data_IF_331670142996
#
_entry.id   IF_331670142996
#
_cell.length_a   1.000
_cell.length_b   1.000
_cell.length_c   1.000
_cell.angle_alpha   90.00
_cell.angle_beta   90.00
_cell.angle_gamma   90.00
#
_symmetry.space_group_name_H-M   'P 1'
#
loop_
_entity.id
_entity.type
_entity.pdbx_description
1 polymer ?
#
# COMPACT_ATOMS: atom_id res chain seq x y z
N UNK A 1 -9.92 16.43 -11.58
CA UNK A 1 -10.50 15.64 -9.84
C UNK A 1 -10.18 14.18 -10.85
N UNK A 2 -9.15 13.65 -9.97
CA UNK A 2 -8.37 12.57 -9.95
C UNK A 2 -9.24 11.68 -8.79
N UNK A 3 -9.96 10.39 -9.52
CA UNK A 3 -10.82 9.52 -9.12
C UNK A 3 -9.78 8.38 -8.42
N UNK A 4 -11.19 7.25 -7.56
CA UNK A 4 -10.63 6.48 -7.12
C UNK A 4 -10.42 5.37 -8.09
N UNK A 5 -9.99 4.20 -8.06
CA UNK A 5 -9.29 3.07 -9.03
C UNK A 5 -11.28 2.56 -9.60
N UNK A 6 -10.78 2.67 -10.78
CA UNK A 6 -11.98 2.31 -11.70
C UNK A 6 -11.84 1.79 -13.17
N UNK A 7 -12.47 1.08 -13.93
CA UNK A 7 -12.32 0.77 -15.33
C UNK A 7 -11.97 1.63 -16.27
N UNK A 8 -11.98 3.19 -16.26
CA UNK A 8 -11.69 4.31 -16.92
C UNK A 8 -10.37 4.64 -16.01
N UNK A 9 -10.51 4.31 -15.35
CA UNK A 9 -8.49 5.37 -14.93
C UNK A 9 -7.86 3.81 -14.91
N UNK A 10 -7.61 2.69 -15.29
CA UNK A 10 -7.11 1.49 -15.53
C UNK A 10 -7.02 1.20 -17.45
N UNK A 11 -8.35 1.64 -17.82
CA UNK A 11 -7.98 2.03 -19.38
C UNK A 11 -7.47 3.22 -19.55
N UNK A 12 -7.26 4.20 -19.26
CA UNK A 12 -5.64 5.72 -18.92
C UNK A 12 -4.38 5.49 -18.75
N UNK A 13 -4.47 4.06 -17.78
CA UNK A 13 -3.31 3.53 -17.58
C UNK A 13 -2.68 2.71 -18.96
N UNK A 14 -3.75 1.94 -19.34
CA UNK A 14 -3.38 1.44 -20.63
C UNK A 14 -3.12 2.23 -22.50
N UNK A 15 -4.13 3.35 -22.33
CA UNK A 15 -4.51 3.89 -23.41
C UNK A 15 -2.57 5.09 -23.23
N UNK A 16 -2.38 5.80 -22.03
CA UNK A 16 -0.76 5.96 -21.66
C UNK A 16 0.58 5.33 -21.81
N UNK A 17 -0.18 3.93 -21.55
CA UNK A 17 0.90 3.40 -21.47
C UNK A 17 1.67 2.64 -22.90
N UNK A 18 0.19 2.17 -24.05
CA UNK A 18 0.50 2.54 -25.22
C UNK A 18 1.03 3.44 -25.76
N UNK A 19 1.19 4.65 -25.32
CA UNK A 19 2.09 5.88 -26.18
C UNK A 19 3.96 5.59 -25.79
N UNK A 20 3.86 4.95 -24.82
CA UNK A 20 5.42 4.33 -24.48
C UNK A 20 5.66 3.00 -25.00
N UNK A 21 5.11 2.47 -24.86
CA UNK A 21 5.55 1.06 -25.41
C UNK A 21 4.12 -0.26 -26.41
N UNK A 22 5.22 -1.63 -26.67
CA UNK A 22 3.71 -2.02 -27.37
C UNK A 22 3.00 -2.54 -27.14
N UNK A 23 1.83 -2.77 -27.57
CA UNK A 23 0.71 -4.38 -26.80
C UNK A 23 1.21 -5.34 -26.44
N UNK A 24 2.82 -5.94 -26.74
CA UNK A 24 3.49 -7.17 -26.73
C UNK A 24 3.67 -7.02 -25.12
N UNK A 25 4.32 -5.68 -24.73
CA UNK A 25 4.86 -5.61 -23.50
C UNK A 25 3.47 -5.25 -22.73
N UNK A 26 2.37 -4.75 -22.52
CA UNK A 26 1.15 -4.56 -21.68
C UNK A 26 -0.16 -6.18 -21.85
N UNK A 27 0.19 -6.98 -23.17
CA UNK A 27 -1.11 -7.70 -23.31
C UNK A 27 -0.52 -9.05 -23.45
N UNK A 28 -1.05 -10.49 -23.13
CA UNK A 28 -0.97 -11.51 -23.31
C UNK A 28 -1.25 -11.42 -24.89
N UNK A 29 -0.88 -12.01 -25.64
CA UNK A 29 -0.90 -12.84 -26.91
C UNK A 29 -1.75 -14.12 -27.15
N UNK A 30 -2.64 -14.47 -27.12
CA UNK A 30 -3.50 -15.67 -27.38
C UNK A 30 -2.67 -16.18 -29.08
N UNK A 31 -3.29 -17.68 -29.14
CA UNK A 31 -2.47 -18.03 -30.42
C UNK A 31 -3.64 -17.97 -31.69
N UNK A 32 -5.02 -17.59 -30.80
CA UNK A 32 -5.78 -16.89 -32.20
C UNK A 32 -5.43 -15.30 -32.45
N UNK A 33 -4.64 -14.57 -31.83
CA UNK A 33 -4.00 -13.48 -32.18
C UNK A 33 -4.89 -12.69 -31.17
N UNK A 34 -5.28 -12.91 -30.28
CA UNK A 34 -6.14 -11.80 -29.40
C UNK A 34 -4.96 -11.32 -28.32
N UNK A 35 -4.90 -10.15 -28.15
CA UNK A 35 -4.32 -9.10 -27.10
C UNK A 35 -4.99 -8.85 -25.36
N UNK A 36 -5.00 -10.12 -24.89
CA UNK A 36 -5.42 -9.79 -22.99
C UNK A 36 -5.16 -9.18 -21.87
N UNK A 37 -5.38 -8.68 -21.27
CA UNK A 37 -4.58 -8.21 -19.74
C UNK A 37 -4.50 -9.60 -19.37
N UNK A 38 -5.27 -10.43 -19.29
CA UNK A 38 -5.48 -11.93 -18.71
C UNK A 38 -5.16 -12.91 -19.36
N UNK A 39 -4.92 -13.89 -19.54
CA UNK A 39 -5.36 -15.02 -19.85
C UNK A 39 -7.04 -15.79 -19.11
N UNK A 40 -7.83 -15.94 -20.04
CA UNK A 40 -8.72 -16.51 -20.08
C UNK A 40 -8.76 -17.75 -19.09
N UNK A 41 -9.58 -17.68 -18.19
CA UNK A 41 -9.89 -18.90 -17.25
C UNK A 41 -9.58 -20.20 -17.75
N UNK A 42 -10.27 -20.35 -19.05
CA UNK A 42 -10.34 -21.66 -19.55
C UNK A 42 -9.50 -22.17 -21.02
N UNK A 43 -8.54 -20.97 -20.71
CA UNK A 43 -7.39 -21.20 -22.24
C UNK A 43 -6.33 -22.25 -21.97
N UNK A 44 -6.51 -23.04 -23.11
CA UNK A 44 -5.58 -24.33 -22.32
C UNK A 44 -4.40 -24.48 -23.90
N UNK A 45 -4.17 -23.45 -24.81
CA UNK A 45 -2.93 -22.82 -25.52
C UNK A 45 -2.16 -22.65 -24.90
N UNK A 46 -0.91 -22.23 -25.81
CA UNK A 46 0.52 -21.80 -24.74
C UNK A 46 0.46 -20.83 -24.25
N UNK A 47 0.87 -20.81 -23.03
CA UNK A 47 1.13 -19.33 -21.79
C UNK A 47 2.49 -18.84 -22.22
N UNK A 48 2.81 -17.51 -22.32
CA UNK A 48 4.18 -17.13 -21.82
C UNK A 48 3.90 -16.09 -20.36
N UNK A 49 4.72 -15.54 -19.87
CA UNK A 49 4.53 -14.31 -18.70
C UNK A 49 5.05 -13.12 -19.54
N UNK A 50 4.16 -12.25 -18.73
CA UNK A 50 4.18 -10.58 -18.79
C UNK A 50 5.06 -9.87 -18.25
N UNK A 51 6.64 -9.76 -17.93
CA UNK A 51 7.09 -8.73 -16.36
C UNK A 51 6.86 -7.46 -16.94
N UNK A 52 6.84 -7.06 -18.25
CA UNK A 52 6.84 -5.77 -18.65
C UNK A 52 6.22 -4.91 -17.96
N UNK A 53 4.57 -5.22 -17.69
CA UNK A 53 3.17 -4.57 -17.61
C UNK A 53 4.16 -4.03 -15.72
N UNK A 54 4.23 -5.05 -15.25
CA UNK A 54 4.32 -4.98 -13.68
C UNK A 54 4.71 -3.66 -13.42
N UNK A 55 6.22 -3.27 -13.77
CA UNK A 55 7.07 -1.65 -13.84
C UNK A 55 6.07 -0.81 -14.23
N UNK A 56 5.09 -0.90 -15.29
CA UNK A 56 3.93 0.32 -15.75
C UNK A 56 2.99 0.57 -14.92
N UNK A 57 2.50 -0.33 -14.63
CA UNK A 57 1.47 -0.09 -13.67
C UNK A 57 1.86 0.35 -12.50
N UNK A 58 3.43 -0.11 -11.83
CA UNK A 58 3.34 0.22 -10.65
C UNK A 58 3.99 1.95 -10.61
N UNK A 59 4.40 2.33 -11.42
CA UNK A 59 4.83 3.69 -11.93
C UNK A 59 3.63 4.72 -12.06
N UNK A 60 2.83 4.06 -12.50
CA UNK A 60 1.52 4.59 -12.98
C UNK A 60 0.87 5.13 -11.42
N UNK A 61 0.28 3.99 -10.58
CA UNK A 61 -0.28 3.61 -9.78
C UNK A 61 0.47 4.63 -8.87
N UNK A 62 1.56 4.78 -8.18
CA UNK A 62 1.93 5.44 -7.92
C UNK A 62 1.92 7.13 -7.70
N UNK A 63 2.00 7.68 -8.94
CA UNK A 63 1.78 9.26 -9.45
C UNK A 63 0.41 9.38 -9.72
N UNK A 64 -0.62 8.24 -9.70
CA UNK A 64 -2.09 8.40 -9.16
C UNK A 64 -2.39 8.85 -7.87
N UNK A 65 -1.98 7.94 -6.63
CA UNK A 65 -1.41 8.58 -5.68
C UNK A 65 -0.96 9.55 -5.30
N UNK A 66 0.22 9.72 -5.46
CA UNK A 66 0.59 11.37 -5.30
C UNK A 66 -0.76 12.44 -5.54
N UNK A 67 -0.99 12.27 -6.81
CA UNK A 67 -1.58 13.58 -7.42
C UNK A 67 -3.13 13.39 -6.92
N UNK A 68 -4.16 11.79 -6.57
CA UNK A 68 -5.09 12.14 -5.72
C UNK A 68 -5.01 12.95 -3.97
N UNK A 69 -3.48 12.73 -3.78
CA UNK A 69 -3.53 13.08 -2.06
C UNK A 69 -2.86 14.50 -2.45
N UNK A 70 -2.26 15.28 -3.43
CA UNK A 70 -1.74 16.29 -3.29
C UNK A 70 -2.38 17.23 -2.49
N UNK A 71 -3.74 17.88 -3.32
CA UNK A 71 -5.04 19.00 -2.25
C UNK A 71 -4.72 18.78 -0.57
N UNK A 72 -5.14 16.94 -0.46
CA UNK A 72 -4.81 16.79 0.88
C UNK A 72 -3.55 17.40 2.11
N UNK A 73 -2.55 16.77 1.32
CA UNK A 73 -0.65 17.37 1.48
C UNK A 73 -0.98 18.86 1.87
N UNK A 74 -1.34 19.50 1.13
CA UNK A 74 -1.68 20.63 0.68
C UNK A 74 -2.37 21.22 2.08
N UNK A 75 -3.47 21.02 2.30
CA UNK A 75 -4.50 21.38 3.71
C UNK A 75 -3.81 21.24 4.72
N UNK A 76 -2.89 20.06 5.08
CA UNK A 76 -1.83 20.12 6.18
C UNK A 76 -0.40 20.55 6.35
N UNK A 77 -0.25 20.87 5.09
CA UNK A 77 1.25 22.01 4.94
C UNK A 77 2.47 20.71 4.87
N UNK A 78 2.21 19.52 4.35
CA UNK A 78 2.98 19.03 3.67
C UNK A 78 2.87 18.78 1.97
N UNK A 79 3.86 18.31 1.71
CA UNK A 79 3.96 17.66 0.85
C UNK A 79 4.20 15.98 0.48
N UNK A 80 3.30 15.83 -0.46
CA UNK A 80 3.38 14.00 -0.95
C UNK A 80 4.32 13.80 -2.39
N UNK A 81 5.23 12.83 -2.29
CA UNK A 81 6.42 12.52 -2.98
C UNK A 81 6.58 11.32 -3.67
N UNK A 82 6.87 10.98 -4.17
CA UNK A 82 6.95 9.47 -5.05
C UNK A 82 8.33 9.15 -4.90
N UNK A 83 8.82 8.30 -4.23
CA UNK A 83 10.16 7.77 -4.46
C UNK A 83 11.37 7.93 -3.06
N UNK A 84 10.38 8.30 -1.90
CA UNK A 84 11.02 8.65 -0.86
C UNK A 84 12.67 7.64 -0.50
N UNK A 85 13.52 8.70 0.05
CA UNK A 85 14.72 7.65 0.21
C UNK A 85 15.10 8.42 1.47
N UNK A 86 14.70 7.50 2.52
CA UNK A 86 15.56 7.95 3.78
C UNK A 86 15.79 6.89 4.61
N UNK A 87 17.85 6.69 4.58
CA UNK A 87 18.57 5.94 4.89
C UNK A 87 18.30 5.58 6.84
N UNK A 88 17.60 6.50 7.20
CA UNK A 88 17.58 5.72 8.70
C UNK A 88 16.50 5.11 8.92
N UNK A 89 15.64 5.01 7.98
CA UNK A 89 14.31 4.32 8.23
C UNK A 89 14.43 2.78 6.93
N UNK A 90 16.28 2.90 6.61
CA UNK A 90 16.03 1.60 5.72
C UNK A 90 15.77 1.54 4.61
N UNK A 91 15.29 2.96 3.92
CA UNK A 91 14.62 2.94 2.76
C UNK A 91 15.94 3.91 2.00
N UNK A 92 16.43 2.55 1.16
CA UNK A 92 17.73 3.05 0.34
C UNK A 92 16.95 3.78 -1.05
N UNK A 93 17.81 3.90 -2.23
CA UNK A 93 17.42 4.43 -3.42
C UNK A 93 17.06 3.11 -4.20
N UNK A 94 17.76 1.99 -3.81
CA UNK A 94 17.45 0.71 -4.28
C UNK A 94 15.86 0.28 -3.73
N UNK A 95 15.14 0.68 -2.92
CA UNK A 95 14.12 0.40 -2.03
C UNK A 95 13.79 1.19 -1.40
N UNK A 96 13.23 2.77 -2.27
CA UNK A 96 12.59 3.89 -1.97
C UNK A 96 11.18 3.48 -1.26
N UNK A 97 10.72 4.16 -0.63
CA UNK A 97 9.23 4.42 -0.13
C UNK A 97 8.52 4.78 -1.52
N UNK A 98 7.24 3.96 -1.98
CA UNK A 98 6.56 4.28 -3.03
C UNK A 98 5.70 5.60 -3.01
N UNK A 99 5.08 6.14 -1.85
CA UNK A 99 4.82 7.28 -1.66
C UNK A 99 5.00 7.61 -0.48
N UNK A 100 5.22 9.25 -0.10
CA UNK A 100 5.33 9.43 1.49
C UNK A 100 4.61 11.14 1.67
N UNK A 101 4.34 11.02 2.96
CA UNK A 101 4.23 13.01 3.08
C UNK A 101 5.34 13.34 3.79
N UNK A 102 5.76 14.39 3.41
CA UNK A 102 6.72 15.29 3.96
C UNK A 102 6.49 16.45 4.51
N UNK A 103 7.23 16.66 5.37
CA UNK A 103 7.51 18.35 5.77
C UNK A 103 8.05 18.93 4.76
N UNK A 104 9.35 18.51 4.13
CA UNK A 104 9.74 19.18 3.65
C UNK A 104 9.39 18.62 1.75
N UNK A 105 9.88 19.40 0.35
CA UNK A 105 9.55 19.23 -0.81
C UNK A 105 11.15 18.82 -1.48
N UNK A 106 11.47 17.54 -1.04
CA UNK A 106 12.62 16.79 -1.47
C UNK A 106 12.31 14.99 -1.07
N UNK A 107 12.98 14.54 -2.32
CA UNK A 107 12.45 12.87 -1.96
C UNK A 107 14.01 12.09 -1.70
N UNK A 108 14.68 12.74 -1.12
CA UNK A 108 15.88 12.82 0.01
C UNK A 108 15.45 12.96 1.59
N UNK A 109 14.94 12.67 2.53
CA UNK A 109 14.82 12.60 3.75
C UNK A 109 14.99 11.57 5.07
N UNK A 110 14.83 12.83 6.01
CA UNK A 110 15.33 12.63 7.23
C UNK A 110 14.29 11.69 8.21
N UNK A 111 13.94 10.87 8.72
CA UNK A 111 13.31 10.01 9.32
C UNK A 111 12.05 11.53 10.27
N UNK A 112 12.43 12.29 10.86
CA UNK A 112 11.99 13.28 11.33
C UNK A 112 11.14 14.35 10.51
N UNK A 113 11.37 14.42 9.11
CA UNK A 113 10.54 15.01 8.07
C UNK A 113 9.35 14.20 7.55
N UNK A 114 9.24 12.89 7.77
CA UNK A 114 8.48 12.02 7.34
C UNK A 114 6.98 12.10 8.07
N UNK A 115 5.53 12.14 7.99
CA UNK A 115 4.87 12.12 8.23
C UNK A 115 3.82 10.85 7.99
N UNK A 116 3.80 9.98 6.61
CA UNK A 116 3.32 9.06 6.62
C UNK A 116 3.66 7.98 5.29
N UNK A 117 3.87 7.13 5.46
CA UNK A 117 5.16 6.18 4.65
C UNK A 117 3.58 5.28 3.80
N UNK A 118 3.67 5.27 2.83
CA UNK A 118 2.54 4.74 1.73
C UNK A 118 3.31 3.52 0.82
N UNK A 119 2.83 2.68 0.89
CA UNK A 119 3.23 1.48 0.01
C UNK A 119 2.56 1.15 -0.75
N UNK A 120 2.52 1.05 -2.26
CA UNK A 120 1.29 1.00 -3.47
C UNK A 120 1.98 -0.42 -3.79
N UNK A 121 0.52 -0.75 -3.63
CA UNK A 121 0.20 -2.69 -4.57
C UNK A 121 -0.86 -2.51 -5.13
N UNK A 122 -1.13 -2.26 -6.05
CA UNK A 122 -1.82 -2.07 -7.10
C UNK A 122 -1.93 -2.81 -8.16
N UNK A 123 -2.23 -3.13 -9.27
CA UNK A 123 -1.81 -4.13 -10.55
C UNK A 123 -3.48 -3.39 -11.27
N UNK A 124 -3.20 -4.35 -12.49
CA UNK A 124 -4.76 -4.94 -13.46
C UNK A 124 -5.60 -5.21 -12.37
N UNK A 125 -6.89 -4.87 -12.41
CA UNK A 125 -7.68 -5.50 -11.88
C UNK A 125 -8.58 -6.67 -13.00
N UNK A 126 -8.85 -5.66 -14.23
CA UNK A 126 -10.00 -6.32 -14.67
C UNK A 126 -9.45 -6.83 -16.34
N UNK A 127 -10.16 -7.40 -17.32
CA UNK A 127 -9.10 -8.29 -17.96
C UNK A 127 -10.01 -6.84 -19.36
N UNK A 128 -8.94 -6.82 -19.70
CA UNK A 128 -9.11 -6.07 -21.24
C UNK A 128 -8.68 -6.34 -22.35
N UNK A 129 -9.58 -6.22 -23.37
CA UNK A 129 -9.07 -6.92 -24.96
C UNK A 129 -8.66 -5.48 -25.53
N UNK A 130 -7.18 -5.98 -26.17
CA UNK A 130 -7.10 -4.74 -26.93
C UNK A 130 -7.20 -5.38 -28.44
N UNK A 131 -8.33 -4.21 -29.70
CA UNK A 131 -8.83 -4.33 -30.64
C UNK A 131 -8.83 -3.40 -31.50
N UNK A 132 -8.24 -3.17 -32.60
CA UNK A 132 -8.13 -2.47 -33.65
C UNK A 132 -7.66 -1.30 -32.64
N UNK A 133 -6.95 -0.92 -31.97
CA UNK A 133 -7.03 0.54 -31.43
C UNK A 133 -7.83 0.66 -30.11
N UNK A 134 -8.47 -0.25 -29.59
CA UNK A 134 -9.98 -0.10 -28.84
C UNK A 134 -9.12 -0.91 -27.63
N UNK A 135 -9.14 -0.52 -26.63
CA UNK A 135 -9.85 -1.35 -24.99
C UNK A 135 -11.10 -1.73 -25.04
N UNK A 136 -11.32 -2.83 -24.89
CA UNK A 136 -12.83 -3.17 -24.51
C UNK A 136 -12.97 -4.37 -23.27
N UNK A 137 -13.33 -4.31 -22.35
CA UNK A 137 -13.45 -4.80 -20.72
C UNK A 137 -14.23 -6.09 -21.10
N UNK A 138 -13.59 -7.18 -20.86
CA UNK A 138 -14.06 -8.21 -21.28
C UNK A 138 -14.31 -9.06 -19.86
N UNK A 139 -13.88 -8.71 -18.51
CA UNK A 139 -14.62 -9.25 -17.59
C UNK A 139 -13.08 -8.34 -16.13
N UNK A 140 -13.67 -9.07 -14.96
CA UNK A 140 -12.95 -9.24 -14.02
C UNK A 140 -11.82 -9.98 -13.54
N UNK A 141 -10.90 -10.07 -12.17
CA UNK A 141 -10.40 -10.67 -11.94
C UNK A 141 -10.86 -12.46 -11.26
N UNK A 142 -12.82 -12.23 -11.32
CA UNK A 142 -13.11 -13.48 -11.14
C UNK A 142 -12.94 -14.31 -12.66
N UNK A 143 -12.95 -13.28 -13.77
CA UNK A 143 -12.76 -14.24 -15.19
C UNK A 143 -12.08 -14.65 -15.93
N UNK A 144 -10.59 -14.44 -15.16
CA UNK A 144 -9.28 -14.77 -15.46
C UNK A 144 -8.43 -15.47 -14.65
N UNK A 145 -7.02 -15.90 -15.50
CA UNK A 145 -6.25 -16.10 -14.64
C UNK A 145 -5.52 -15.15 -14.42
N UNK A 146 -4.90 -15.63 -13.20
CA UNK A 146 -3.83 -14.92 -12.11
C UNK A 146 -4.20 -13.85 -11.53
N UNK A 147 -3.79 -13.61 -10.61
CA UNK A 147 -4.40 -13.37 -9.43
C UNK A 147 -3.46 -11.33 -9.10
N UNK A 148 -4.56 -10.70 -8.89
CA UNK A 148 -3.72 -8.86 -8.68
C UNK A 148 -3.91 -9.05 -7.72
N UNK A 149 -2.90 -7.73 -7.05
CA UNK A 149 -2.50 -6.93 -6.76
C UNK A 149 -2.57 -7.31 -4.84
N UNK A 150 -3.22 -7.64 -4.02
CA UNK A 150 -3.11 -7.93 -2.51
C UNK A 150 -3.95 -9.21 -2.65
N UNK A 151 -4.25 -9.75 -3.71
CA UNK A 151 -5.00 -11.16 -3.64
C UNK A 151 -3.59 -11.88 -3.89
N UNK A 152 -2.60 -11.51 -4.07
CA UNK A 152 -1.15 -12.50 -4.36
C UNK A 152 -0.54 -12.32 -3.02
N UNK A 153 -0.44 -13.69 -2.44
CA UNK A 153 0.43 -13.79 -1.08
C UNK A 153 1.72 -13.16 -0.96
N UNK A 154 2.82 -13.44 -2.76
CA UNK A 154 4.19 -12.28 -2.54
C UNK A 154 3.75 -10.92 -2.37
N UNK A 155 2.55 -10.31 -3.12
CA UNK A 155 2.69 -9.01 -2.82
C UNK A 155 2.96 -8.67 -1.35
N UNK A 156 1.33 -9.22 -0.64
CA UNK A 156 1.37 -9.34 0.34
C UNK A 156 2.33 -9.35 1.76
N UNK A 157 3.29 -10.34 1.56
CA UNK A 157 4.60 -10.25 2.03
C UNK A 157 5.78 -9.16 1.42
N UNK A 158 5.90 -9.11 0.67
CA UNK A 158 6.28 -8.08 0.13
C UNK A 158 6.24 -6.62 1.34
N UNK A 159 5.17 -6.45 0.79
CA UNK A 159 4.32 -5.59 1.80
C UNK A 159 5.05 -5.11 3.28
N UNK A 160 4.60 -6.55 3.94
CA UNK A 160 4.65 -7.03 5.40
C UNK A 160 6.32 -6.76 5.42
N UNK A 161 6.94 -7.44 4.68
CA UNK A 161 8.69 -7.52 4.89
C UNK A 161 9.22 -6.02 4.77
N UNK A 162 8.80 -4.68 3.83
CA UNK A 162 8.85 -3.59 3.76
C UNK A 162 8.84 -3.26 5.13
N UNK A 163 7.43 -3.03 5.46
CA UNK A 163 7.24 -2.45 6.64
C UNK A 163 7.53 -3.04 8.02
N UNK A 164 7.90 -4.22 8.33
CA UNK A 164 8.75 -4.76 9.23
C UNK A 164 9.86 -3.98 8.76
N UNK A 165 11.22 -3.82 8.05
CA UNK A 165 12.13 -3.74 7.78
C UNK A 165 12.43 -1.66 8.44
N UNK A 166 11.31 -0.98 8.47
CA UNK A 166 11.15 0.44 8.70
C UNK A 166 10.94 0.37 10.05
N UNK A 167 10.23 -0.78 10.66
CA UNK A 167 9.74 -0.59 12.04
C UNK A 167 10.99 -0.72 12.97
N UNK A 168 12.10 -1.96 12.26
CA UNK A 168 13.56 -2.61 13.12
C UNK A 168 14.52 -1.51 12.83
N UNK A 169 14.74 -0.32 11.75
CA UNK A 169 15.75 0.64 11.73
C UNK A 169 16.15 1.85 12.69
N UNK A 170 14.94 1.68 13.68
CA UNK A 170 15.57 2.46 15.18
C UNK A 170 14.30 3.04 15.46
N UNK A 171 14.52 3.57 16.71
CA UNK A 171 13.55 4.67 17.16
C UNK A 171 12.71 5.63 16.43
N UNK A 172 13.56 6.17 15.30
CA UNK A 172 13.43 7.18 13.80
C UNK A 172 12.06 6.61 13.80
N UNK A 173 11.19 5.71 13.47
CA UNK A 173 10.60 4.79 12.67
C UNK A 173 9.36 4.54 13.70
N UNK A 174 9.52 5.15 14.95
CA UNK A 174 8.72 4.67 16.09
C UNK A 174 6.84 5.51 15.82
N UNK A 175 6.95 6.80 15.17
CA UNK A 175 5.96 7.44 15.29
C UNK A 175 5.23 7.64 13.67
N UNK A 176 6.43 6.95 12.69
CA UNK A 176 5.71 6.74 11.56
C UNK A 176 5.08 6.11 10.83
N UNK A 177 3.54 6.40 11.32
CA UNK A 177 2.29 5.71 10.00
C UNK A 177 2.94 4.70 9.03
N UNK A 178 2.45 3.58 8.87
CA UNK A 178 2.68 3.13 7.21
C UNK A 178 1.35 2.68 7.04
N UNK A 179 1.45 2.76 5.40
CA UNK A 179 -0.26 2.23 5.13
C UNK A 179 0.06 1.65 3.66
N UNK A 180 -0.58 0.45 3.86
CA UNK A 180 -0.49 -0.14 2.26
C UNK A 180 -1.79 -0.26 0.79
N UNK A 181 -1.54 0.31 0.18
CA UNK A 181 -2.59 0.68 -0.53
C UNK A 181 -2.55 -0.37 -1.70
N UNK A 182 -3.85 -1.02 -2.52
CA UNK A 182 -3.84 -1.97 -3.40
C UNK A 182 -5.73 -1.07 -4.15
N UNK A 183 -6.07 -1.86 -4.77
CA UNK A 183 -7.30 -2.19 -5.63
C UNK A 183 -7.96 -3.12 -5.55
N UNK A 184 -7.85 -4.28 -4.77
CA UNK A 184 -8.33 -5.61 -4.90
C UNK A 184 -8.71 -5.68 -3.39
N UNK A 185 -9.83 -6.85 -3.42
CA UNK A 185 -9.77 -7.28 -1.86
C UNK A 185 -8.37 -8.20 -1.32
N UNK A 186 -8.60 -8.98 -0.38
CA UNK A 186 -7.42 -9.23 0.59
C UNK A 186 -7.95 -11.02 0.24
N UNK A 187 -7.37 -11.83 0.70
CA UNK A 187 -7.61 -13.25 0.72
C UNK A 187 -8.09 -13.61 2.17
N UNK A 188 -9.04 -14.51 2.33
CA UNK A 188 -9.37 -15.16 3.40
C UNK A 188 -8.48 -15.53 4.70
N UNK A 189 -7.32 -16.06 4.03
CA UNK A 189 -6.15 -16.33 4.65
C UNK A 189 -5.46 -14.88 5.31
N UNK A 190 -5.61 -14.00 5.20
CA UNK A 190 -4.84 -12.68 5.51
C UNK A 190 -5.76 -11.68 6.31
N UNK A 191 -7.13 -12.04 6.50
CA UNK A 191 -8.07 -11.48 6.88
C UNK A 191 -7.60 -11.27 8.90
N UNK A 192 -7.23 -12.50 9.44
CA UNK A 192 -6.58 -12.36 10.90
C UNK A 192 -5.44 -11.74 10.66
N UNK A 193 -4.66 -11.75 9.52
CA UNK A 193 -3.21 -11.20 10.16
C UNK A 193 -3.11 -9.58 9.67
N UNK A 194 -3.91 -9.16 8.98
CA UNK A 194 -4.23 -7.29 8.55
C UNK A 194 -4.69 -7.19 9.91
N UNK A 195 -5.60 -7.63 10.63
CA UNK A 195 -5.86 -6.97 11.88
C UNK A 195 -4.85 -7.36 13.17
N UNK A 196 -4.04 -8.57 12.44
CA UNK A 196 -3.23 -8.70 13.57
C UNK A 196 -2.00 -7.23 13.65
N UNK A 197 -1.52 -7.27 12.37
CA UNK A 197 -0.69 -6.20 11.54
C UNK A 197 -0.71 -5.00 12.17
N UNK A 198 -2.00 -4.58 12.09
CA UNK A 198 -2.83 -3.34 12.34
C UNK A 198 -2.45 -3.15 14.53
N UNK A 199 -3.19 -4.53 15.02
CA UNK A 199 -3.18 -4.28 16.02
C UNK A 199 -1.65 -4.36 16.95
N UNK A 200 -0.47 -4.73 16.06
CA UNK A 200 1.06 -4.89 16.38
C UNK A 200 1.77 -3.15 16.54
N UNK A 201 0.93 -2.53 15.68
CA UNK A 201 1.35 -1.33 14.98
C UNK A 201 2.32 -1.27 14.12
N UNK A 202 2.31 -2.85 13.17
CA UNK A 202 3.31 -2.68 12.05
C UNK A 202 2.88 -1.73 10.66
N UNK A 203 2.13 -1.88 10.98
CA UNK A 203 1.06 -1.90 9.56
C UNK A 203 -0.77 -1.01 9.71
N UNK A 204 -0.45 0.41 9.67
CA UNK A 204 -1.97 1.09 10.36
C UNK A 204 -2.68 0.48 9.68
N UNK A 205 -2.85 0.42 8.11
CA UNK A 205 -3.69 -0.30 7.40
C UNK A 205 -3.59 -0.84 6.18
N UNK A 206 -4.62 -1.64 5.19
CA UNK A 206 -4.26 -2.12 4.08
C UNK A 206 -5.31 -1.71 3.63
N UNK A 207 -5.59 -0.85 2.46
CA UNK A 207 -6.45 -0.08 2.00
C UNK A 207 -6.87 -0.17 0.69
N UNK A 208 -8.47 -0.79 -0.06
CA UNK A 208 -8.23 -0.92 -1.15
C UNK A 208 -8.93 0.54 -2.02
N UNK A 209 -8.20 1.20 -2.86
CA UNK A 209 -8.57 2.09 -3.45
C UNK A 209 -9.64 2.07 -4.59
N UNK A 210 -9.99 1.04 -4.91
CA UNK A 210 -11.00 -0.01 -5.76
C UNK A 210 -12.67 0.02 -4.89
N UNK A 211 -13.21 0.71 -5.36
CA UNK A 211 -14.90 0.57 -4.52
C UNK A 211 -15.50 -0.94 -5.27
N UNK A 212 -15.78 -1.15 -6.48
CA UNK A 212 -15.93 -1.86 -7.42
C UNK A 212 -15.22 -2.77 -8.01
N UNK A 213 -14.75 -3.66 -7.28
CA UNK A 213 -13.50 -4.48 -7.64
C UNK A 213 -14.13 -5.91 -8.69
N UNK A 214 -15.21 -5.85 -8.41
CA UNK A 214 -16.15 -7.13 -9.40
C UNK A 214 -17.52 -7.08 -9.43
N UNK A 215 -18.50 -7.54 -9.83
CA UNK A 215 -19.98 -7.20 -10.07
C UNK A 215 -20.51 -7.75 -8.49
N UNK A 216 -20.03 -8.69 -7.63
CA UNK A 216 -20.48 -9.42 -6.76
C UNK A 216 -19.70 -8.60 -5.62
N UNK A 217 -19.86 -8.92 -4.64
CA UNK A 217 -19.67 -7.81 -3.09
C UNK A 217 -18.61 -8.64 -3.22
N UNK A 218 -17.51 -8.00 -2.18
CA UNK A 218 -16.14 -8.19 -1.89
C UNK A 218 -16.30 -7.42 -0.25
N UNK A 219 -15.44 -8.19 0.59
CA UNK A 219 -14.89 -7.39 1.50
C UNK A 219 -14.72 -6.62 2.12
N UNK A 220 -16.03 -5.65 2.76
CA UNK A 220 -15.64 -4.11 2.76
C UNK A 220 -14.36 -4.04 3.73
N UNK A 221 -14.57 -4.55 4.82
CA UNK A 221 -13.88 -4.16 6.11
C UNK A 221 -13.49 -5.59 6.89
N UNK A 222 -12.15 -6.09 7.29
CA UNK A 222 -11.57 -6.76 8.39
C UNK A 222 -12.59 -6.75 10.29
N UNK A 223 -12.73 -6.89 10.61
CA UNK A 223 -13.33 -7.08 12.15
C UNK A 223 -12.45 -5.96 12.81
N UNK A 224 -11.21 -6.41 12.69
CA UNK A 224 -10.48 -5.16 13.41
C UNK A 224 -9.62 -3.68 12.74
N UNK A 225 -10.75 -3.71 11.66
CA UNK A 225 -10.16 -2.59 10.04
C UNK A 225 -9.14 -3.01 9.93
N UNK A 226 -8.17 -3.93 10.17
CA UNK A 226 -6.54 -4.21 9.71
C UNK A 226 -6.93 -3.87 7.90
N UNK A 227 -7.97 -4.39 7.25
CA UNK A 227 -8.47 -4.05 5.59
C UNK A 227 -9.21 -3.30 5.57
N UNK A 228 -9.24 -2.72 5.11
CA UNK A 228 -10.41 -1.54 4.39
C UNK A 228 -10.89 -1.12 2.77
N UNK A 229 -11.76 -1.30 2.35
CA UNK A 229 -12.00 -0.74 0.94
C UNK A 229 -13.02 0.17 1.17
N UNK A 230 -12.19 1.11 0.35
CA UNK A 230 -12.75 2.98 0.44
C UNK A 230 -13.79 2.58 -0.67
N UNK A 231 -14.84 3.32 -0.25
CA UNK A 231 -15.98 3.12 -1.67
C UNK A 231 -16.35 4.60 -1.89
N UNK A 232 -15.43 5.78 -1.28
CA UNK A 232 -15.38 7.17 -1.57
C UNK A 232 -14.14 7.46 -1.58
N UNK A 233 -14.23 8.68 -2.15
CA UNK A 233 -12.18 9.35 -1.54
C UNK A 233 -12.34 10.11 -0.18
N UNK A 234 -13.58 11.00 -0.20
CA UNK A 234 -14.05 10.89 1.41
C UNK A 234 -13.36 10.07 2.96
N UNK A 235 -14.05 8.88 3.04
CA UNK A 235 -13.81 8.06 3.24
C UNK A 235 -11.63 7.80 3.05
N UNK A 236 -11.28 7.99 2.34
CA UNK A 236 -9.62 7.74 2.46
C UNK A 236 -9.28 8.76 3.01
N UNK A 237 -9.76 9.80 2.79
CA UNK A 237 -8.95 11.52 3.41
C UNK A 237 -9.49 11.75 4.97
N UNK A 238 -10.72 11.11 5.15
CA UNK A 238 -10.94 10.68 6.82
C UNK A 238 -9.95 9.82 7.56
N UNK A 239 -9.91 8.75 6.91
CA UNK A 239 -8.96 7.96 7.73
C UNK A 239 -7.30 8.10 7.39
N UNK A 240 -6.94 8.91 6.29
CA UNK A 240 -5.77 9.58 6.45
C UNK A 240 -5.66 10.52 7.66
N UNK A 241 -6.59 11.29 7.54
CA UNK A 241 -6.68 12.54 8.93
C UNK A 241 -6.21 11.90 10.36
N UNK A 242 -6.78 10.71 10.50
CA UNK A 242 -6.72 10.27 11.65
C UNK A 242 -5.74 9.83 11.91
N UNK A 243 -5.01 9.23 10.95
CA UNK A 243 -3.55 8.69 11.30
C UNK A 243 -2.55 9.91 11.33
N UNK A 244 -2.42 11.26 10.14
CA UNK A 244 -1.75 12.06 10.35
C UNK A 244 -1.60 12.82 11.55
N UNK A 245 -3.10 13.15 12.48
CA UNK A 245 -3.29 13.99 13.92
C UNK A 245 -2.88 13.39 15.03
N UNK A 246 -2.95 12.19 14.81
CA UNK A 246 -2.33 11.22 16.21
C UNK A 246 -1.08 11.02 16.50
N UNK A 247 -0.48 11.22 17.41
CA UNK A 247 1.32 10.93 17.75
C UNK A 247 1.15 9.41 18.25
N UNK A 248 1.47 8.41 17.37
CA UNK A 248 1.28 7.12 17.48
C UNK A 248 2.42 6.29 17.70
N UNK A 249 3.11 5.61 18.46
CA UNK A 249 4.41 5.08 18.82
C UNK A 249 4.21 3.93 18.44
N UNK A 250 4.78 3.61 17.62
CA UNK A 250 5.29 1.97 17.90
C UNK A 250 6.70 1.27 18.68
N UNK A 251 6.06 -0.07 19.33
CA UNK A 251 7.39 -0.27 20.22
C UNK A 251 7.29 -1.79 20.19
N UNK A 252 8.76 -2.20 20.41
CA UNK A 252 9.09 -3.76 19.99
C UNK A 252 9.85 -4.41 21.02
N UNK A 253 10.17 -5.27 21.94
CA UNK A 253 11.24 -6.05 22.26
C UNK A 253 11.07 -7.01 22.81
N UNK A 254 12.03 -8.37 23.32
CA UNK A 254 12.22 -9.18 23.85
C UNK A 254 12.81 -9.70 25.20
N UNK A 255 11.71 -9.39 26.67
CA UNK A 255 12.34 -9.46 27.74
C UNK A 255 11.43 -10.24 28.36
N UNK A 256 11.93 -10.71 29.23
CA UNK A 256 11.39 -11.31 30.96
C UNK A 256 10.48 -10.88 31.18
N UNK A 257 9.39 -12.03 31.72
CA UNK A 257 8.58 -11.28 32.81
C UNK A 257 9.02 -10.02 33.63
N UNK A 258 10.13 -10.70 34.76
CA UNK A 258 10.89 -9.63 35.40
C UNK A 258 11.31 -8.65 34.99
N UNK A 259 12.01 -8.15 34.05
CA UNK A 259 12.20 -7.60 33.22
C UNK A 259 11.27 -6.15 33.09
N UNK A 260 9.98 -6.81 32.21
CA UNK A 260 9.03 -5.76 32.28
C UNK A 260 8.43 -5.52 33.12
N UNK A 261 8.74 -6.30 34.41
CA UNK A 261 8.04 -5.50 35.49
C UNK A 261 9.04 -4.88 36.20
N UNK A 262 10.26 -4.55 36.05
CA UNK A 262 11.09 -3.81 36.60
C UNK A 262 11.12 -2.34 35.39
N UNK A 263 10.94 -2.43 34.77
CA UNK A 263 10.38 -1.26 33.58
C UNK A 263 9.28 -1.15 34.38
N UNK A 264 8.32 -1.62 34.26
CA UNK A 264 6.82 -0.89 34.76
C UNK A 264 6.96 0.28 35.90
N UNK A 265 7.92 -0.63 37.09
CA UNK A 265 8.40 -0.16 38.69
C UNK A 265 8.90 1.38 38.04
N UNK A 266 9.81 1.20 37.48
CA UNK A 266 10.96 2.67 37.08
C UNK A 266 10.16 3.38 36.64
N UNK A 267 9.17 3.22 35.63
CA UNK A 267 8.32 4.36 34.94
C UNK A 267 7.38 4.62 35.54
N UNK A 268 7.07 3.97 36.34
CA UNK A 268 5.45 4.52 37.27
C UNK A 268 6.49 5.74 38.82
N UNK A 269 7.30 5.69 38.71
CA UNK A 269 8.06 6.58 39.62
C UNK A 269 7.90 8.64 38.58
N UNK A 270 7.92 8.63 37.60
CA UNK A 270 7.76 9.84 37.18
C UNK A 270 6.54 10.41 36.74
N UNK A 271 6.23 11.75 37.09
CA UNK A 271 5.43 12.51 37.81
C UNK A 271 3.79 12.48 36.68
N UNK A 272 3.89 12.42 35.85
CA UNK A 272 3.06 12.17 34.58
C UNK A 272 2.63 11.06 34.06
N UNK A 273 1.39 11.13 33.19
CA UNK A 273 0.90 9.89 32.07
C UNK A 273 2.02 10.26 30.85
N UNK A 274 2.68 11.26 30.26
CA UNK A 274 3.53 11.35 29.42
C UNK A 274 4.32 11.15 29.78
N UNK A 275 4.81 11.50 30.77
CA UNK A 275 6.64 11.07 30.98
C UNK A 275 6.98 9.49 31.40
N UNK A 276 5.69 9.31 32.20
CA UNK A 276 5.77 7.81 31.82
C UNK A 276 5.73 6.67 31.02
N UNK A 277 4.99 7.33 30.05
CA UNK A 277 5.22 6.85 28.32
C UNK A 277 6.69 7.17 27.92
N UNK A 278 6.82 8.40 27.95
CA UNK A 278 8.48 8.53 27.41
C UNK A 278 9.32 7.56 28.10
N UNK A 279 9.36 7.50 29.64
CA UNK A 279 10.13 6.85 29.77
C UNK A 279 10.19 5.34 29.59
N UNK A 280 9.10 4.08 29.50
CA UNK A 280 8.92 3.46 28.74
C UNK A 280 9.30 2.80 27.38
N UNK A 281 8.84 3.97 26.65
CA UNK A 281 9.90 4.23 25.38
C UNK A 281 10.85 3.95 24.87
N UNK A 282 12.07 4.88 26.31
CA UNK A 282 13.29 4.57 26.47
C UNK A 282 13.95 3.19 26.84
N UNK A 283 13.04 2.67 28.32
CA UNK A 283 13.58 1.72 28.41
C UNK A 283 13.18 0.04 27.71
N UNK A 284 12.11 0.32 26.89
CA UNK A 284 11.58 -0.83 26.91
C UNK A 284 12.42 -1.22 25.17
N UNK A 285 12.96 0.42 24.51
CA UNK A 285 13.32 -0.21 23.20
C UNK A 285 15.51 -0.12 23.56
N UNK A 286 15.60 -0.37 24.48
CA UNK A 286 16.83 -0.52 24.94
C UNK A 286 16.87 -1.70 25.31
#
# INVERSE_FOLDING_TARGET
MYSLWYPETEKDFFEKSLELTTKEQLFYKTEDNRYLAYWPKKYSGKKSTLQSRNAFIGNYTEKMVVNLLQNFAKSNNLFVLQGVICEELGLTSRSPADVAFCKTNNTVQKAENIKLIIEVKMSVVWNWEYINGELILVGDYSSHQGTPGLLRSDSMLKAIGKAINIRVSGNASSDIPIVILGNTPIQKSYIKKVDHLKKAGIVQGFWSLNPKPKENETLEMTPKKGFIRMNAYEDFVSYLNELISHDFFFFSSMKSKKELGQIIEICNQEDDFEEKGHKFLELIGD
#
